data_IF_192410158077
#
_entry.id   IF_192410158077
#
_cell.length_a   1.000
_cell.length_b   1.000
_cell.length_c   1.000
_cell.angle_alpha   90.00
_cell.angle_beta   90.00
_cell.angle_gamma   90.00
#
_symmetry.space_group_name_H-M   'P 1'
#
loop_
_entity.id
_entity.type
_entity.pdbx_description
1 polymer ?
#
# COMPACT_ATOMS: atom_id res chain seq x y z
N UNK A 1 -8.13 -10.19 -25.32
CA UNK A 1 -8.22 -9.31 -25.07
C UNK A 1 -7.17 -8.82 -24.06
N UNK A 2 -6.87 -9.56 -22.86
CA UNK A 2 -5.82 -9.99 -21.91
C UNK A 2 -4.43 -9.15 -23.07
N UNK A 3 -4.14 -10.06 -24.15
CA UNK A 3 -2.50 -9.50 -24.60
C UNK A 3 -2.55 -8.41 -25.36
N UNK A 4 -3.49 -7.82 -25.74
CA UNK A 4 -3.32 -6.20 -25.90
C UNK A 4 -2.93 -5.48 -24.77
N UNK A 5 -3.59 -5.93 -23.68
CA UNK A 5 -3.22 -5.09 -22.60
C UNK A 5 -2.20 -4.95 -21.68
N UNK A 6 -1.95 -6.09 -21.86
CA UNK A 6 -0.53 -6.75 -21.42
C UNK A 6 0.65 -6.06 -22.09
N UNK A 7 0.47 -5.84 -23.62
CA UNK A 7 1.22 -5.40 -24.47
C UNK A 7 1.31 -3.87 -24.30
N UNK A 8 0.09 -3.55 -24.50
CA UNK A 8 0.11 -2.20 -24.21
C UNK A 8 0.68 -1.02 -22.66
N UNK A 9 0.42 -2.32 -21.57
CA UNK A 9 1.06 -1.87 -20.07
C UNK A 9 2.46 -2.09 -20.12
N UNK A 10 2.92 -2.97 -20.83
CA UNK A 10 4.52 -3.65 -21.40
C UNK A 10 5.31 -2.52 -22.34
N UNK A 11 4.79 -1.33 -22.89
CA UNK A 11 5.21 -0.17 -23.42
C UNK A 11 4.54 1.16 -22.98
N UNK A 12 3.92 1.03 -21.66
CA UNK A 12 3.98 2.32 -20.98
C UNK A 12 5.51 2.58 -20.11
N UNK A 13 5.73 3.64 -19.98
CA UNK A 13 7.16 4.29 -18.81
C UNK A 13 7.01 3.48 -17.84
N UNK A 14 7.76 3.22 -16.92
CA UNK A 14 7.79 2.43 -15.63
C UNK A 14 6.87 3.39 -15.15
N UNK A 15 7.42 5.11 -14.84
CA UNK A 15 6.69 6.24 -14.53
C UNK A 15 5.15 6.09 -14.61
N UNK A 16 4.32 5.80 -15.96
CA UNK A 16 3.35 6.14 -15.99
C UNK A 16 2.33 4.55 -15.43
N UNK A 17 3.45 3.37 -15.13
CA UNK A 17 2.92 2.04 -15.14
C UNK A 17 2.40 2.81 -12.95
N UNK A 18 3.77 2.88 -12.54
CA UNK A 18 3.69 3.12 -11.24
C UNK A 18 2.41 3.72 -10.52
N UNK A 19 2.10 5.00 -11.81
CA UNK A 19 0.92 6.10 -11.47
C UNK A 19 -0.46 5.47 -11.35
N UNK A 20 -0.64 4.32 -12.59
CA UNK A 20 -1.75 3.37 -12.51
C UNK A 20 -1.99 2.44 -11.53
N UNK A 21 -0.87 1.72 -11.02
CA UNK A 21 -0.69 1.16 -9.69
C UNK A 21 -1.64 1.78 -8.50
N UNK A 22 -0.47 3.08 -8.19
CA UNK A 22 -1.26 3.94 -7.09
C UNK A 22 -2.52 4.44 -7.49
N UNK A 23 -3.11 4.90 -8.53
CA UNK A 23 -4.35 5.54 -8.53
C UNK A 23 -5.52 4.16 -8.70
N UNK A 24 -5.47 3.14 -9.24
CA UNK A 24 -6.44 1.79 -9.10
C UNK A 24 -6.30 1.31 -7.93
N UNK A 25 -4.88 1.36 -6.93
CA UNK A 25 -4.91 0.65 -5.50
C UNK A 25 -5.97 1.38 -4.71
N UNK A 26 -5.64 2.54 -4.83
CA UNK A 26 -6.19 3.68 -4.16
C UNK A 26 -7.90 3.60 -4.04
N UNK A 27 -8.35 3.38 -5.38
CA UNK A 27 -9.83 3.51 -6.17
C UNK A 27 -10.47 1.98 -5.06
N UNK A 28 -9.66 1.17 -5.18
CA UNK A 28 -9.77 0.21 -4.83
C UNK A 28 -10.13 0.12 -3.22
N UNK A 29 -9.52 0.42 -2.76
CA UNK A 29 -8.97 0.96 -1.19
C UNK A 29 -10.67 1.58 -0.74
N UNK A 30 -10.64 2.23 -1.45
CA UNK A 30 -11.82 2.97 -0.76
C UNK A 30 -13.12 2.21 -1.39
N UNK A 31 -13.48 1.35 -2.30
CA UNK A 31 -14.56 -0.14 -2.20
C UNK A 31 -14.10 -0.90 -1.42
N UNK A 32 -13.10 -0.77 -0.84
CA UNK A 32 -12.76 -2.31 0.09
C UNK A 32 -13.02 -2.15 1.63
N UNK A 33 -12.64 -0.53 1.85
CA UNK A 33 -13.52 0.36 2.75
C UNK A 33 -15.16 -0.04 2.98
N UNK A 34 -15.69 0.78 1.86
CA UNK A 34 -17.26 0.32 1.93
C UNK A 34 -17.99 -0.59 2.22
N UNK A 35 -17.27 -1.24 1.21
CA UNK A 35 -17.52 -2.92 1.41
C UNK A 35 -17.59 -4.19 2.70
N UNK A 36 -16.08 -3.35 3.34
CA UNK A 36 -15.40 -4.06 4.43
C UNK A 36 -15.01 -5.36 4.23
N UNK A 37 -14.54 -5.23 3.02
CA UNK A 37 -13.62 -6.90 2.09
C UNK A 37 -12.07 -6.49 2.47
N UNK A 38 -11.68 -7.10 3.58
CA UNK A 38 -10.72 -7.93 3.76
C UNK A 38 -9.62 -8.06 2.71
N UNK A 39 -10.07 -9.10 2.12
CA UNK A 39 -9.08 -9.41 0.98
C UNK A 39 -9.24 -8.22 -0.54
N UNK A 40 -10.51 -7.80 -0.83
CA UNK A 40 -10.39 -6.18 -1.68
C UNK A 40 -8.92 -5.58 -0.86
N UNK A 41 -8.80 -5.25 0.41
CA UNK A 41 -7.80 -4.35 0.97
C UNK A 41 -6.45 -4.44 0.52
N UNK A 42 -6.45 -6.13 0.72
CA UNK A 42 -4.85 -6.78 0.42
C UNK A 42 -4.78 -6.55 -0.65
N UNK A 43 -5.56 -6.63 -1.56
CA UNK A 43 -5.20 -6.61 -3.22
C UNK A 43 -5.16 -5.02 -3.77
N UNK A 44 -5.81 -4.44 -2.79
CA UNK A 44 -5.73 -2.74 -3.22
C UNK A 44 -4.39 -2.08 -2.75
N UNK A 45 -3.80 -2.51 -1.48
CA UNK A 45 -2.38 -2.03 -0.77
C UNK A 45 -1.36 -3.03 -1.76
N UNK A 46 -1.48 -4.24 -2.12
CA UNK A 46 -0.97 -4.79 -3.12
C UNK A 46 -0.73 -3.88 -4.13
N UNK A 47 -2.03 -3.57 -5.07
CA UNK A 47 -1.48 -2.45 -5.98
C UNK A 47 -0.73 -1.59 -5.71
N UNK A 48 -0.80 -0.88 -5.20
CA UNK A 48 -0.28 0.82 -4.04
C UNK A 48 1.38 0.19 -4.09
N UNK A 49 1.66 -0.88 -3.29
CA UNK A 49 2.98 -1.04 -3.20
C UNK A 49 3.45 -1.71 -4.58
N UNK A 50 2.94 -1.72 -5.39
CA UNK A 50 3.82 -2.25 -6.98
C UNK A 50 4.14 -0.55 -7.62
N UNK A 51 3.22 0.21 -7.20
CA UNK A 51 3.46 1.90 -7.75
C UNK A 51 4.81 2.35 -6.77
N UNK A 52 5.36 3.49 -7.46
CA UNK A 52 6.60 4.52 -7.12
C UNK A 52 5.94 5.17 -5.87
N UNK A 53 6.93 5.47 -4.82
CA UNK A 53 6.56 6.26 -3.92
C UNK A 53 7.15 7.66 -4.21
N UNK A 54 7.68 7.92 -5.37
CA UNK A 54 8.09 9.48 -5.96
C UNK A 54 7.34 10.34 -6.37
N UNK A 55 5.72 9.37 -6.42
CA UNK A 55 4.56 9.92 -7.77
C UNK A 55 3.51 10.17 -6.35
N UNK A 56 3.43 10.15 -4.79
CA UNK A 56 2.92 10.63 -4.15
C UNK A 56 3.04 11.72 -3.12
N UNK A 57 2.30 12.46 -2.80
CA UNK A 57 2.70 13.87 -1.80
C UNK A 57 2.26 13.57 -0.22
N UNK A 58 2.86 13.91 0.43
CA UNK A 58 2.98 13.79 2.40
C UNK A 58 1.79 13.43 2.82
N UNK A 59 0.52 14.09 2.59
CA UNK A 59 -0.63 13.87 2.93
C UNK A 59 -1.05 12.27 2.12
N UNK A 60 -0.73 12.01 1.37
CA UNK A 60 -0.97 11.27 -0.06
C UNK A 60 -0.26 9.75 0.87
N UNK A 61 1.33 9.72 1.35
CA UNK A 61 2.19 8.89 2.05
C UNK A 61 1.41 8.52 3.11
N UNK A 62 1.51 9.28 4.17
CA UNK A 62 0.27 8.90 5.25
C UNK A 62 -0.51 8.04 5.08
N UNK A 63 -1.69 8.73 4.05
CA UNK A 63 -2.96 7.11 4.25
C UNK A 63 -2.11 6.38 3.51
N UNK A 64 -1.13 6.30 2.88
CA UNK A 64 -1.17 4.93 2.14
C UNK A 64 0.25 3.93 3.53
N UNK A 65 0.34 4.78 3.88
CA UNK A 65 1.07 4.06 5.49
C UNK A 65 -0.05 3.11 6.24
N UNK A 66 -1.13 4.05 6.37
CA UNK A 66 -2.21 3.57 7.46
C UNK A 66 -2.77 2.44 6.24
N UNK A 67 -3.37 2.71 4.92
CA UNK A 67 -3.92 1.36 4.37
C UNK A 67 -2.71 0.10 4.75
N UNK A 68 -1.19 0.34 4.83
CA UNK A 68 -0.04 -0.63 4.90
C UNK A 68 -0.52 -1.43 6.39
N UNK A 69 -0.82 -0.25 7.32
CA UNK A 69 -0.79 -0.84 8.90
C UNK A 69 -2.14 -2.03 8.87
N UNK A 70 -3.04 -1.35 8.26
CA UNK A 70 -4.44 -1.80 8.20
C UNK A 70 -4.62 -3.61 7.60
N UNK A 71 -3.66 -3.05 6.26
CA UNK A 71 -3.38 -4.52 5.90
C UNK A 71 -2.68 -5.66 6.15
N UNK A 72 -1.32 -5.15 7.02
CA UNK A 72 -1.02 -5.77 7.37
C UNK A 72 -1.39 -6.75 8.91
N UNK A 73 -2.27 -5.61 9.77
CA UNK A 73 -3.33 -6.23 10.37
C UNK A 73 -4.11 -7.45 10.15
N UNK A 74 -4.81 -7.28 8.95
CA UNK A 74 -5.86 -8.24 8.19
C UNK A 74 -5.10 -9.51 7.98
N UNK A 75 -3.62 -9.38 7.31
CA UNK A 75 -2.82 -10.41 7.21
C UNK A 75 -2.64 -11.52 8.15
N UNK A 76 -2.05 -10.70 9.14
CA UNK A 76 -1.76 -11.52 10.45
C UNK A 76 -3.12 -12.52 11.28
N UNK A 77 -4.59 -11.48 10.85
CA UNK A 77 -5.60 -12.36 11.30
C UNK A 77 -5.62 -13.50 10.58
N UNK A 78 -5.48 -13.23 9.76
CA UNK A 78 -5.55 -14.29 7.93
C UNK A 78 -4.01 -15.39 8.30
N UNK A 79 -3.49 -14.84 9.43
CA UNK A 79 -2.24 -15.61 9.87
C UNK A 79 -1.39 -16.06 8.05
N UNK A 80 -1.34 -15.13 7.66
CA UNK A 80 -0.09 -14.89 6.57
C UNK A 80 0.52 -14.04 6.98
N UNK A 81 1.65 -14.16 7.54
CA UNK A 81 2.58 -13.43 8.34
C UNK A 81 3.68 -12.84 7.31
N UNK A 82 3.78 -13.46 6.50
CA UNK A 82 5.01 -12.95 5.03
C UNK A 82 4.33 -11.70 4.82
N UNK A 83 3.40 -11.71 4.68
CA UNK A 83 2.35 -10.63 3.68
C UNK A 83 2.35 -9.58 4.57
N UNK A 84 1.92 -9.87 6.08
CA UNK A 84 1.83 -8.68 7.15
C UNK A 84 2.79 -8.31 7.08
N UNK A 85 4.08 -8.85 7.28
CA UNK A 85 5.58 -8.45 7.00
C UNK A 85 5.77 -7.48 6.19
N UNK A 86 5.35 -7.76 5.03
CA UNK A 86 5.50 -7.10 3.64
C UNK A 86 5.07 -5.70 3.67
N UNK A 87 3.71 -5.94 3.82
CA UNK A 87 2.95 -4.64 4.50
C UNK A 87 3.39 -3.54 5.24
N UNK A 88 4.35 -4.58 6.79
CA UNK A 88 4.41 -3.12 7.26
C UNK A 88 5.80 -2.29 7.22
N UNK A 89 6.60 -3.25 6.16
CA UNK A 89 7.99 -2.88 5.74
C UNK A 89 7.67 -1.71 4.85
N UNK A 90 6.26 -1.86 3.99
CA UNK A 90 5.95 -0.82 2.47
C UNK A 90 5.40 0.33 3.45
N UNK A 91 4.56 0.01 4.51
CA UNK A 91 3.85 1.42 5.40
C UNK A 91 4.87 2.09 6.02
N UNK A 92 6.11 1.37 6.41
CA UNK A 92 7.43 2.51 6.67
C UNK A 92 8.28 3.06 5.43
N UNK A 93 8.33 2.50 4.54
CA UNK A 93 8.79 2.97 3.81
C UNK A 93 8.25 4.19 3.19
N UNK A 94 6.86 4.79 3.33
CA UNK A 94 6.12 5.59 2.71
C UNK A 94 6.14 6.61 3.96
N UNK A 95 6.89 6.46 4.74
CA UNK A 95 6.84 7.56 6.27
C UNK A 95 7.99 8.64 5.80
N UNK A 96 7.95 9.78 5.77
CA UNK A 96 8.53 11.19 5.05
C UNK A 96 9.15 11.52 6.33
N UNK A 97 10.48 12.07 6.07
CA UNK A 97 10.89 12.78 7.19
C UNK A 97 10.50 13.35 8.18
N UNK A 98 10.07 13.50 9.72
CA UNK A 98 9.55 14.33 10.54
C UNK A 98 8.47 13.38 11.16
N UNK A 99 8.12 11.78 10.39
CA UNK A 99 6.98 11.50 10.66
C UNK A 99 7.25 10.68 12.35
N UNK A 100 8.02 10.75 13.08
CA UNK A 100 8.24 10.39 14.30
C UNK A 100 8.00 11.61 15.02
N UNK A 101 7.88 12.66 14.72
CA UNK A 101 6.95 13.95 15.68
C UNK A 101 5.78 14.33 15.24
N UNK A 102 5.38 14.40 13.78
CA UNK A 102 3.99 14.56 13.27
C UNK A 102 3.51 13.03 13.22
N UNK A 103 3.91 11.97 13.21
CA UNK A 103 2.68 10.58 12.91
C UNK A 103 3.11 9.36 13.71
N UNK A 104 3.64 10.10 15.38
CA UNK A 104 4.39 8.79 16.57
C UNK A 104 3.92 7.66 16.24
N UNK A 105 2.47 7.62 16.35
CA UNK A 105 1.36 6.47 16.61
C UNK A 105 1.74 5.56 15.76
N UNK A 106 1.51 6.32 14.19
CA UNK A 106 1.75 5.15 13.31
C UNK A 106 2.91 4.83 13.16
N UNK A 107 4.04 5.80 13.33
CA UNK A 107 5.34 5.12 13.25
C UNK A 107 5.70 3.94 13.89
N UNK A 108 5.47 4.19 15.40
CA UNK A 108 5.49 3.32 16.28
C UNK A 108 4.72 1.95 16.14
N UNK A 109 3.66 1.74 15.70
CA UNK A 109 3.16 1.13 15.65
C UNK A 109 3.80 -0.04 14.06
N UNK A 110 3.78 0.57 12.77
CA UNK A 110 4.36 -0.07 11.78
C UNK A 110 5.53 -0.60 12.43
N UNK A 111 6.77 -0.01 12.95
CA UNK A 111 7.89 -0.45 13.63
C UNK A 111 8.08 -1.46 14.29
N UNK A 112 6.62 -1.45 15.54
CA UNK A 112 6.89 -2.31 16.22
C UNK A 112 6.37 -3.75 15.68
N UNK A 113 5.51 -3.85 14.66
CA UNK A 113 4.27 -4.71 13.61
C UNK A 113 5.53 -5.69 13.00
N UNK A 114 6.10 -4.84 12.33
CA UNK A 114 7.17 -5.22 11.63
C UNK A 114 8.64 -5.87 11.95
N UNK A 115 8.82 -5.86 13.64
CA UNK A 115 9.67 -6.41 14.33
C UNK A 115 9.73 -7.60 14.36
N UNK A 116 8.47 -8.11 14.63
CA UNK A 116 7.83 -9.64 15.10
C UNK A 116 7.79 -10.37 14.14
#
# INVERSE_FOLDING_TARGET
HDKLQEAAYSMMKPEERCLHHNRYGLALGFVAEREKDDKMLLTAVGQINQGSQVVIDDEQAIVVSNLNLDAGMKAMIMSDFFLAHSFFNHGISYLRRGHWTEHYDLSLQLFNLAAK
#
